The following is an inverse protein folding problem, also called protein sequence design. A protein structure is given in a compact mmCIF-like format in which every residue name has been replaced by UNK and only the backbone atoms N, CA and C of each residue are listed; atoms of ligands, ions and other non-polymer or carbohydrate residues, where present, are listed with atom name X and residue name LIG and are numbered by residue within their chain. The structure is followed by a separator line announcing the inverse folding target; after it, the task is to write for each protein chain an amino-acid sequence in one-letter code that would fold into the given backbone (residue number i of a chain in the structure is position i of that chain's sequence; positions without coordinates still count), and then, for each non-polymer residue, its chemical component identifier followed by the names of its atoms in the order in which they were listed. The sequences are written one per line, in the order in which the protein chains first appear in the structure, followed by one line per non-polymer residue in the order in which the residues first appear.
data_IF_705325863933
#
_entry.id   IF_705325863933
#
_cell.length_a   1.000
_cell.length_b   1.000
_cell.length_c   1.000
_cell.angle_alpha   90.00
_cell.angle_beta   90.00
_cell.angle_gamma   90.00
#
_symmetry.space_group_name_H-M   'P 1'
#
loop_
_entity.id
_entity.type
_entity.pdbx_description
1 polymer ?
#
# COMPACT_ATOMS: atom_id res chain seq x y z
N UNK A 1 -11.60 -7.62 -6.34
CA UNK A 1 -10.71 -8.25 -6.82
C UNK A 1 -9.93 -9.11 -6.06
N UNK A 2 -10.24 -10.60 -6.48
CA UNK A 2 -9.40 -11.18 -5.70
C UNK A 2 -7.73 -11.48 -5.93
N UNK A 3 -7.39 -10.98 -4.47
CA UNK A 3 -5.59 -11.26 -4.23
C UNK A 3 -5.06 -12.81 -3.93
N UNK A 4 -6.41 -13.32 -2.87
CA UNK A 4 -6.06 -14.74 -3.03
C UNK A 4 -6.78 -15.16 -1.43
N UNK A 5 -6.58 -16.13 -0.92
CA UNK A 5 -7.01 -16.77 0.41
C UNK A 5 -5.86 -17.42 1.19
N UNK A 6 -6.31 -17.02 2.49
CA UNK A 6 -6.05 -17.61 3.90
C UNK A 6 -6.33 -18.18 4.99
N UNK A 7 -6.71 -19.85 4.92
CA UNK A 7 -7.46 -20.78 5.87
C UNK A 7 -8.85 -20.50 5.25
N UNK A 8 -9.18 -20.32 4.71
CA UNK A 8 -10.77 -19.89 4.08
C UNK A 8 -10.95 -18.49 4.13
N UNK A 9 -10.36 -17.18 4.21
CA UNK A 9 -10.16 -15.81 3.96
C UNK A 9 -9.76 -15.45 3.00
N UNK A 10 -11.24 -14.83 2.45
CA UNK A 10 -10.39 -14.42 0.92
C UNK A 10 -9.96 -12.60 1.03
N UNK A 11 -8.65 -12.35 0.58
CA UNK A 11 -8.26 -11.36 0.74
C UNK A 11 -8.53 -10.80 -0.51
N UNK A 12 -8.61 -9.56 -0.76
CA UNK A 12 -9.13 -8.74 -1.86
C UNK A 12 -8.72 -6.94 -1.89
N UNK A 13 -8.93 -6.06 -2.85
CA UNK A 13 -9.05 -5.37 -3.64
C UNK A 13 -10.10 -4.84 -3.67
N UNK A 14 -10.89 -3.67 -3.11
CA UNK A 14 -11.71 -2.87 -3.59
C UNK A 14 -11.78 -2.02 -4.24
N UNK A 15 -12.65 -1.61 -5.76
CA UNK A 15 -12.21 -1.17 -6.45
C UNK A 15 -13.39 0.28 -6.77
N UNK A 16 -14.66 0.20 -5.78
CA UNK A 16 -15.70 0.81 -5.50
C UNK A 16 -15.72 1.16 -4.13
N UNK A 17 -15.61 2.89 -4.30
CA UNK A 17 -15.39 3.98 -3.03
C UNK A 17 -14.32 3.77 -2.36
N UNK A 18 -12.91 2.79 -2.94
CA UNK A 18 -11.48 2.75 -2.32
C UNK A 18 -10.97 3.67 -2.69
N UNK A 19 -10.17 4.34 -1.50
CA UNK A 19 -9.54 5.50 -1.60
C UNK A 19 -8.43 5.12 -0.51
N UNK A 20 -7.54 6.18 -1.02
CA UNK A 20 -5.85 5.77 0.29
C UNK A 20 -5.90 6.00 1.70
N UNK A 21 -5.26 5.16 2.13
CA UNK A 21 -3.80 4.76 1.57
C UNK A 21 -4.60 3.38 0.94
N UNK A 22 -3.48 2.43 -0.02
CA UNK A 22 -3.43 1.49 -0.74
C UNK A 22 -4.04 0.46 0.88
N UNK A 23 -4.65 -0.53 -0.02
CA UNK A 23 -5.32 -1.49 1.40
C UNK A 23 -5.77 -2.77 0.51
N UNK A 24 -6.24 -4.13 1.07
CA UNK A 24 -6.78 -4.99 1.30
C UNK A 24 -7.55 -5.30 2.24
N UNK A 25 -8.99 -5.56 1.90
CA UNK A 25 -9.96 -6.23 2.75
C UNK A 25 -9.79 -7.81 2.49
N UNK A 26 -10.47 -8.34 4.01
CA UNK A 26 -10.22 -10.02 4.44
C UNK A 26 -11.51 -9.69 4.80
N UNK A 27 -12.38 -10.20 4.28
CA UNK A 27 -13.83 -11.01 5.46
C UNK A 27 -13.86 -12.09 5.91
N UNK A 28 -14.69 -11.92 6.97
CA UNK A 28 -14.62 -12.73 8.27
C UNK A 28 -16.52 -12.65 8.31
N UNK A 29 -17.12 -13.69 9.02
CA UNK A 29 -18.14 -14.06 9.81
C UNK A 29 -18.54 -12.64 10.44
N UNK A 30 -19.27 -11.61 10.13
CA UNK A 30 -19.81 -10.41 10.33
C UNK A 30 -18.90 -9.48 10.12
N UNK A 31 -17.63 -9.44 9.88
CA UNK A 31 -16.29 -8.66 10.10
C UNK A 31 -15.93 -8.52 8.99
N UNK A 32 -15.33 -7.29 8.34
CA UNK A 32 -14.27 -7.00 7.73
C UNK A 32 -12.72 -6.34 7.97
N UNK A 33 -11.61 -7.19 7.84
CA UNK A 33 -10.42 -5.98 8.21
C UNK A 33 -9.75 -5.47 6.84
N UNK A 34 -9.48 -4.12 7.18
CA UNK A 34 -8.27 -3.68 6.32
C UNK A 34 -7.11 -3.61 6.67
N UNK A 35 -6.22 -3.89 5.69
CA UNK A 35 -5.02 -4.21 5.43
C UNK A 35 -4.29 -3.10 4.96
N UNK A 36 -3.48 -2.08 5.36
CA UNK A 36 -3.17 -0.84 4.69
C UNK A 36 -1.71 -1.60 4.06
N UNK A 37 -0.97 -1.60 3.17
CA UNK A 37 0.01 -1.85 2.08
C UNK A 37 0.39 -0.98 1.57
N UNK A 38 1.92 -0.32 1.78
CA UNK A 38 2.71 0.82 0.40
C UNK A 38 3.17 0.28 -0.49
N UNK A 39 3.21 1.30 -1.33
CA UNK A 39 4.48 1.19 -2.49
C UNK A 39 5.63 1.87 -2.63
N UNK A 40 6.37 1.74 -0.77
CA UNK A 40 7.69 2.34 -0.57
C UNK A 40 8.49 1.13 -0.03
N UNK A 41 7.55 -0.07 0.58
CA UNK A 41 8.51 -1.06 1.13
C UNK A 41 7.75 -2.58 1.64
N UNK A 42 8.13 -3.21 1.61
CA UNK A 42 7.11 -4.83 2.02
C UNK A 42 6.18 -4.99 3.22
N UNK A 43 5.72 -3.64 3.94
CA UNK A 43 5.16 -3.77 5.14
C UNK A 43 3.75 -3.70 4.91
N UNK A 44 2.69 -3.99 5.83
CA UNK A 44 1.61 -4.39 5.87
C UNK A 44 1.18 -4.01 7.53
N UNK A 45 0.00 -3.65 7.47
CA UNK A 45 -0.06 -3.08 8.53
C UNK A 45 -1.89 -3.15 8.85
N UNK A 46 -2.78 -3.98 10.09
CA UNK A 46 -3.68 -3.54 9.98
C UNK A 46 -4.34 -2.15 10.38
N UNK A 47 -5.39 -1.76 9.53
CA UNK A 47 -5.56 -0.42 9.31
C UNK A 47 -7.14 -0.16 10.54
N UNK A 48 -7.71 -1.39 10.39
CA UNK A 48 -9.20 -1.35 11.10
C UNK A 48 -9.79 -2.89 10.84
N UNK A 49 -10.81 -3.02 11.35
CA UNK A 49 -12.04 -4.26 11.32
C UNK A 49 -13.29 -3.15 11.70
N UNK A 50 -14.36 -3.58 10.59
CA UNK A 50 -15.66 -3.16 10.67
C UNK A 50 -16.75 -4.23 10.83
N UNK A 51 -17.56 -4.47 11.92
CA UNK A 51 -17.79 -3.14 12.95
C UNK A 51 -16.37 -4.26 14.23
N UNK A 52 -15.84 -2.88 14.63
CA UNK A 52 -14.96 -3.51 15.94
C UNK A 52 -15.80 -4.32 16.85
N UNK A 53 -16.82 -4.44 16.89
CA UNK A 53 -17.93 -5.03 17.98
C UNK A 53 -17.27 -6.66 17.51
N UNK A 54 -17.46 -6.69 16.70
CA UNK A 54 -17.15 -8.06 15.89
C UNK A 54 -15.59 -8.72 15.56
N UNK A 55 -14.59 -7.80 15.93
CA UNK A 55 -13.06 -8.10 15.56
C UNK A 55 -12.83 -9.55 15.78
N UNK A 56 -12.22 -10.20 15.18
CA UNK A 56 -11.53 -11.65 15.68
C UNK A 56 -10.82 -11.39 16.20
N UNK A 57 -9.59 -12.91 16.94
CA UNK A 57 -9.03 -12.68 17.83
C UNK A 57 -7.57 -12.59 17.04
N UNK A 58 -6.63 -11.47 17.71
CA UNK A 58 -5.65 -11.00 16.96
C UNK A 58 -4.55 -12.01 16.66
N UNK A 59 -4.57 -12.61 16.80
CA UNK A 59 -3.65 -14.12 16.54
C UNK A 59 -4.08 -14.18 14.88
N UNK A 60 -5.54 -14.13 14.60
CA UNK A 60 -5.11 -14.65 13.26
C UNK A 60 -5.06 -13.30 12.64
N UNK A 61 -5.55 -11.93 12.96
CA UNK A 61 -5.05 -10.83 12.37
C UNK A 61 -3.25 -10.53 11.95
N UNK A 62 -3.02 -11.25 13.16
CA UNK A 62 -1.43 -11.23 12.79
C UNK A 62 -1.05 -12.06 11.77
N UNK A 63 -1.78 -13.35 11.91
CA UNK A 63 -1.34 -14.42 10.93
C UNK A 63 -1.84 -13.86 9.54
N UNK A 64 -2.79 -13.40 9.45
CA UNK A 64 -3.73 -12.44 7.87
C UNK A 64 -2.45 -11.65 7.36
N UNK A 65 -2.25 -11.05 8.37
CA UNK A 65 -1.13 -9.63 8.19
C UNK A 65 0.48 -10.50 7.65
N UNK A 66 0.75 -11.24 8.46
CA UNK A 66 1.94 -12.26 7.71
C UNK A 66 1.99 -12.79 6.54
N UNK A 67 0.55 -13.29 6.06
CA UNK A 67 0.22 -13.65 4.60
C UNK A 67 0.21 -13.11 3.60
N UNK A 68 -0.60 -11.82 4.00
CA UNK A 68 -0.43 -10.30 2.88
C UNK A 68 1.28 -10.18 2.76
N UNK A 69 1.97 -10.14 3.68
CA UNK A 69 3.34 -9.75 3.34
C UNK A 69 4.35 -10.72 2.93
N UNK A 70 3.97 -11.76 2.40
CA UNK A 70 4.46 -12.84 1.58
C UNK A 70 4.63 -12.34 -0.24
N UNK A 71 5.53 -11.80 -0.55
CA UNK A 71 5.94 -11.25 -2.12
C UNK A 71 4.64 -11.27 -3.03
N UNK A 72 4.77 -12.92 -2.96
CA UNK A 72 3.10 -13.03 -4.48
C UNK A 72 1.99 -12.40 -3.86
N UNK A 73 1.10 -12.46 -2.29
CA UNK A 73 0.29 -11.89 -1.91
C UNK A 73 0.11 -9.96 -2.59
N UNK A 74 1.56 -9.57 -1.92
CA UNK A 74 1.81 -8.24 -1.77
C UNK A 74 2.19 -7.90 -3.38
N UNK A 75 2.75 -8.21 -4.19
CA UNK A 75 2.84 -7.82 -5.61
C UNK A 75 1.90 -8.07 -6.35
N UNK A 76 0.94 -8.67 -6.04
CA UNK A 76 -0.48 -8.88 -6.99
C UNK A 76 -1.26 -7.92 -6.44
N UNK A 77 -1.46 -7.60 -4.86
CA UNK A 77 -2.47 -6.47 -4.50
C UNK A 77 -1.89 -5.21 -4.82
N UNK A 78 -0.54 -4.68 -5.01
CA UNK A 78 -0.08 -3.75 -5.38
C UNK A 78 -0.60 -3.58 -7.18
N UNK A 79 -0.31 -4.82 -7.73
CA UNK A 79 -0.77 -5.20 -9.53
C UNK A 79 -2.28 -4.77 -9.88
N UNK A 80 -2.69 -5.26 -8.70
CA UNK A 80 -4.53 -5.00 -9.01
C UNK A 80 -5.13 -3.30 -8.25
N UNK A 81 -4.24 -2.98 -7.67
CA UNK A 81 -4.63 -1.60 -7.07
C UNK A 81 -4.20 -0.71 -7.96
N UNK A 82 -2.95 -0.62 -8.75
CA UNK A 82 -2.49 -0.05 -9.32
C UNK A 82 -3.19 0.03 -10.61
N UNK A 83 -3.66 -1.48 -11.29
CA UNK A 83 -4.46 -1.67 -12.60
C UNK A 83 -5.48 -1.04 -12.86
N UNK A 84 -6.27 -0.79 -11.24
CA UNK A 84 -7.79 -0.33 -11.44
C UNK A 84 -8.10 1.14 -10.60
N UNK A 85 -6.89 1.68 -10.09
CA UNK A 85 -6.89 2.47 -9.14
C UNK A 85 -5.75 3.98 -9.63
N UNK A 86 -5.31 3.37 -10.60
CA UNK A 86 -3.89 4.07 -11.08
C UNK A 86 -3.18 5.53 -10.22
N UNK A 87 -2.89 5.02 -8.97
CA UNK A 87 -2.03 5.54 -7.83
C UNK A 87 -2.03 4.85 -7.10
N UNK A 88 -0.25 5.29 -6.40
CA UNK A 88 0.12 4.70 -5.08
C UNK A 88 -0.16 5.51 -4.16
N UNK A 89 -0.99 6.72 -4.03
CA UNK A 89 -0.98 7.23 -2.99
C UNK A 89 0.39 8.09 -2.18
N UNK A 90 1.24 8.68 -3.03
CA UNK A 90 1.98 9.09 -2.70
C UNK A 90 2.54 10.86 -3.55
N UNK A 91 1.51 11.27 -4.31
CA UNK A 91 1.40 12.80 -4.60
C UNK A 91 1.14 13.20 -3.80
N UNK A 92 1.87 14.65 -4.08
CA UNK A 92 1.78 15.88 -3.11
C UNK A 92 2.16 15.61 -1.28
N UNK A 93 3.05 14.10 -1.08
CA UNK A 93 3.88 13.83 -0.39
C UNK A 93 5.63 14.52 -0.77
N UNK A 94 6.32 14.51 0.12
CA UNK A 94 7.76 14.98 0.02
C UNK A 94 8.42 13.65 0.05
N UNK A 95 10.10 13.68 -0.44
CA UNK A 95 10.88 12.36 -0.52
C UNK A 95 11.82 12.89 -0.07
N UNK A 96 12.73 12.26 0.87
CA UNK A 96 13.91 13.28 1.59
C UNK A 96 14.78 12.28 0.72
N UNK A 97 16.02 12.65 -0.25
CA UNK A 97 16.74 12.35 -0.64
C UNK A 97 18.03 11.80 -0.06
N UNK A 98 17.92 12.55 1.03
CA UNK A 98 19.42 12.22 1.99
C UNK A 98 19.11 10.81 3.00
N UNK A 99 17.96 10.38 3.30
CA UNK A 99 17.31 9.66 3.95
C UNK A 99 16.79 8.59 3.43
N UNK A 100 16.44 8.58 2.16
CA UNK A 100 15.22 7.99 1.40
C UNK A 100 14.66 7.63 1.92
N UNK A 101 13.33 8.32 2.87
CA UNK A 101 12.09 8.23 3.17
C UNK A 101 11.28 9.50 2.33
N UNK A 102 10.15 8.65 3.10
CA UNK A 102 8.70 9.72 2.31
C UNK A 102 8.66 10.33 3.88
N UNK A 103 8.34 12.14 3.36
CA UNK A 103 7.72 12.65 4.28
C UNK A 103 6.05 13.23 3.96
N UNK A 104 5.29 12.73 5.05
CA UNK A 104 3.71 13.32 4.67
C UNK A 104 3.85 14.89 4.54
N UNK A 105 3.27 15.40 3.05
CA UNK A 105 2.65 16.00 2.93
C UNK A 105 3.41 17.22 2.10
N UNK A 106 3.24 18.57 1.81
CA UNK A 106 4.64 19.30 1.15
C UNK A 106 5.53 19.91 1.92
N UNK A 107 6.45 19.30 1.92
CA UNK A 107 7.67 19.98 2.62
C UNK A 107 8.37 20.63 1.38
N UNK A 108 8.98 21.78 1.83
CA UNK A 108 9.73 22.69 1.20
C UNK A 108 11.63 22.81 2.24
N UNK A 109 12.56 21.71 1.84
CA UNK A 109 13.62 21.97 2.43
C UNK A 109 14.45 21.55 1.65
N UNK A 110 16.20 22.29 1.73
CA UNK A 110 17.02 20.96 1.09
C UNK A 110 16.96 19.65 1.04
N UNK A 111 17.27 19.22 0.41
CA UNK A 111 17.70 17.93 -0.18
C UNK A 111 16.05 17.03 0.16
N UNK A 112 14.86 17.68 0.31
CA UNK A 112 13.76 17.50 0.23
C UNK A 112 12.97 17.55 -0.72
N UNK A 113 12.17 17.00 -1.76
CA UNK A 113 11.43 17.47 -3.29
C UNK A 113 10.02 16.63 -3.18
N UNK A 114 8.82 17.37 -3.56
CA UNK A 114 7.66 17.12 -3.69
C UNK A 114 7.57 15.86 -4.81
N UNK A 115 6.60 15.21 -4.53
CA UNK A 115 6.26 14.05 -5.60
C UNK A 115 5.47 14.55 -6.10
N UNK A 116 5.44 14.44 -7.27
CA UNK A 116 4.85 15.40 -8.27
C UNK A 116 3.86 14.25 -9.59
N UNK A 117 4.73 13.34 -9.14
CA UNK A 117 4.11 11.72 -9.84
C UNK A 117 4.30 10.43 -9.52
N UNK A 118 4.01 9.67 -9.09
CA UNK A 118 4.09 7.86 -8.42
C UNK A 118 3.43 7.23 -9.25
N UNK A 119 4.36 6.30 -9.73
CA UNK A 119 3.91 5.11 -10.64
C UNK A 119 4.23 4.21 -9.79
N UNK A 120 3.85 2.71 -9.92
CA UNK A 120 4.22 1.41 -10.01
C UNK A 120 4.30 0.82 -11.41
N UNK A 121 5.86 0.39 -11.62
CA UNK A 121 6.27 -0.77 -12.43
C UNK A 121 5.99 -2.05 -12.37
N UNK A 122 4.91 -2.68 -13.04
CA UNK A 122 4.09 -3.89 -12.52
C UNK A 122 5.12 -5.16 -12.68
N UNK A 123 6.02 -4.59 -13.89
CA UNK A 123 6.83 -5.91 -14.53
C UNK A 123 8.45 -5.87 -13.69
N UNK A 124 9.06 -4.93 -13.42
CA UNK A 124 10.20 -4.44 -12.97
C UNK A 124 9.91 -4.56 -11.16
N UNK A 125 8.47 -4.67 -10.70
CA UNK A 125 8.33 -4.36 -9.05
C UNK A 125 8.88 -3.73 -8.55
N UNK A 126 8.47 -2.22 -9.26
CA UNK A 126 9.54 -0.96 -8.71
C UNK A 126 8.36 -0.09 -8.34
N UNK A 127 8.51 0.99 -7.47
CA UNK A 127 7.98 2.63 -7.06
C UNK A 127 8.93 3.30 -7.85
N UNK A 128 7.53 4.06 -8.90
CA UNK A 128 9.41 5.41 -9.84
C UNK A 128 8.58 6.87 -9.34
N UNK A 129 9.38 7.72 -8.21
CA UNK A 129 8.37 9.00 -8.06
C UNK A 129 9.78 9.49 -8.72
N UNK A 130 8.66 11.29 -9.11
CA UNK A 130 9.28 11.89 -10.28
C UNK A 130 8.88 13.40 -9.06
N UNK A 131 9.82 14.23 -9.20
CA UNK A 131 10.04 14.83 -8.08
C UNK A 131 10.26 16.44 -8.62
N UNK A 132 9.46 17.27 -8.14
CA UNK A 132 9.64 18.30 -8.51
C UNK A 132 10.61 19.24 -7.95
N UNK A 133 11.94 19.87 -9.16
CA UNK A 133 12.97 20.70 -9.46
C UNK A 133 14.08 19.18 -8.97
N UNK A 134 14.01 18.61 -9.08
CA UNK A 134 14.89 17.33 -8.60
C UNK A 134 15.81 16.95 -9.59
N UNK A 135 17.17 16.66 -9.67
CA UNK A 135 18.44 16.50 -10.90
C UNK A 135 17.62 14.99 -11.47
N UNK A 136 16.79 14.53 -11.03
CA UNK A 136 16.49 12.94 -11.70
C UNK A 136 14.99 12.35 -10.38
N UNK A 137 14.63 11.64 -11.26
CA UNK A 137 13.79 10.32 -10.12
C UNK A 137 14.29 9.38 -9.36
N UNK A 138 13.12 8.91 -8.62
CA UNK A 138 13.91 7.80 -7.60
C UNK A 138 12.94 6.24 -8.25
N UNK A 139 14.16 5.63 -7.91
CA UNK A 139 13.39 4.00 -8.04
C UNK A 139 13.47 2.84 -7.11
N UNK A 140 12.48 2.98 -6.30
CA UNK A 140 12.10 2.02 -5.00
C UNK A 140 12.39 0.55 -5.71
N UNK A 141 12.90 -0.52 -5.17
CA UNK A 141 12.37 -2.18 -5.65
C UNK A 141 11.43 -2.81 -4.52
N UNK A 142 11.05 -3.18 -4.98
CA UNK A 142 9.25 -4.06 -3.97
C UNK A 142 9.29 -5.50 -3.74
#
# INVERSE_FOLDING_TARGET
MKVGAYKGYVISVFIRDEHCPPHVHVRGKGWDARFRFSFLDGDVELWDVEPERRRPPLALLKEIRGAIMQRHYLARARRIWWEKLQTVCLENHSWNWETDELIPGLVIRRGVYVIARARHDVVRQKTILNLVRAPGFVEIDL
#
